data_IF_261029383117
#
_entry.id   IF_261029383117
#
_cell.length_a   1.000
_cell.length_b   1.000
_cell.length_c   1.000
_cell.angle_alpha   90.00
_cell.angle_beta   90.00
_cell.angle_gamma   90.00
#
_symmetry.space_group_name_H-M   'P 1'
#
loop_
_entity.id
_entity.type
_entity.pdbx_description
1 polymer ?
#
# COMPACT_ATOMS: atom_id res chain seq x y z
N UNK A 1 20.69 27.31 -19.07
CA UNK A 1 19.87 27.18 -17.54
C UNK A 1 19.24 26.62 -17.56
N UNK A 2 17.62 27.38 -18.43
CA UNK A 2 16.52 26.93 -19.44
C UNK A 2 16.49 25.15 -19.82
N UNK A 3 17.71 24.92 -20.34
CA UNK A 3 17.82 23.93 -20.97
C UNK A 3 18.21 22.81 -19.77
N UNK A 4 18.16 22.88 -19.13
CA UNK A 4 18.56 21.95 -18.17
C UNK A 4 17.04 21.50 -17.30
N UNK A 5 16.15 22.22 -17.60
CA UNK A 5 14.70 22.14 -16.85
C UNK A 5 14.14 20.66 -18.21
N UNK A 6 14.12 21.93 -19.48
CA UNK A 6 13.34 21.00 -20.28
C UNK A 6 13.84 19.48 -20.77
N UNK A 7 15.33 19.67 -20.82
CA UNK A 7 16.15 18.10 -21.00
C UNK A 7 15.90 17.21 -19.60
N UNK A 8 15.43 17.32 -18.35
CA UNK A 8 15.07 16.94 -17.44
C UNK A 8 13.44 16.98 -17.03
N UNK A 9 12.92 17.48 -17.61
CA UNK A 9 11.61 17.50 -17.47
C UNK A 9 10.77 16.23 -18.01
N UNK A 10 11.49 15.38 -18.99
CA UNK A 10 11.09 13.94 -18.76
C UNK A 10 11.50 13.09 -17.90
N UNK A 11 12.24 13.33 -16.92
CA UNK A 11 12.48 12.44 -15.40
C UNK A 11 11.21 13.24 -14.86
N UNK A 12 11.45 14.55 -14.39
CA UNK A 12 10.29 15.18 -13.55
C UNK A 12 8.94 14.46 -13.54
N UNK A 13 8.30 14.03 -14.68
CA UNK A 13 7.10 13.79 -14.85
C UNK A 13 6.94 12.16 -14.58
N UNK A 14 8.56 11.52 -15.15
CA UNK A 14 8.40 9.75 -14.79
C UNK A 14 8.48 9.93 -13.29
N UNK A 15 9.18 10.70 -12.66
CA UNK A 15 9.62 10.77 -10.92
C UNK A 15 7.93 10.62 -10.33
N UNK A 16 7.47 12.10 -10.98
CA UNK A 16 5.45 11.78 -10.51
C UNK A 16 5.10 10.64 -10.54
N UNK A 17 4.85 10.49 -11.57
CA UNK A 17 4.13 9.28 -11.84
C UNK A 17 4.62 7.83 -11.63
N UNK A 18 5.64 7.41 -10.83
CA UNK A 18 6.41 6.55 -10.00
C UNK A 18 5.67 7.10 -8.81
N UNK A 19 5.88 7.88 -8.17
CA UNK A 19 5.99 8.36 -6.84
C UNK A 19 4.26 8.16 -6.97
N UNK A 20 3.54 8.68 -7.53
CA UNK A 20 2.17 8.29 -7.76
C UNK A 20 1.55 6.78 -7.31
N UNK A 21 2.07 5.94 -7.95
CA UNK A 21 2.23 4.71 -8.15
C UNK A 21 2.09 4.09 -6.79
N UNK A 22 3.46 4.48 -6.55
CA UNK A 22 4.09 3.70 -5.19
C UNK A 22 3.14 4.58 -4.20
N UNK A 23 2.89 5.27 -3.99
CA UNK A 23 1.93 6.27 -3.00
C UNK A 23 0.55 5.78 -2.86
N UNK A 24 -0.10 5.31 -4.58
CA UNK A 24 -1.41 4.61 -4.38
C UNK A 24 -1.26 2.97 -3.79
N UNK A 25 0.46 2.33 -4.16
CA UNK A 25 -0.26 1.06 -3.46
C UNK A 25 -0.11 1.11 -1.75
N UNK A 26 0.73 2.11 -1.45
CA UNK A 26 0.42 2.56 0.05
C UNK A 26 -0.67 2.87 0.79
N UNK A 27 -1.37 4.01 0.08
CA UNK A 27 -2.89 4.12 0.60
C UNK A 27 -3.94 2.79 0.38
N UNK A 28 -3.97 1.92 -0.57
CA UNK A 28 -4.54 0.80 -0.98
C UNK A 28 -3.98 -0.31 0.43
N UNK A 29 -2.83 -0.65 0.79
CA UNK A 29 -2.80 -1.09 1.80
C UNK A 29 -3.05 -0.68 3.46
N UNK A 30 -2.83 0.26 3.23
CA UNK A 30 -3.43 0.71 4.71
C UNK A 30 -4.87 1.10 4.75
N UNK A 31 -4.93 1.03 3.62
CA UNK A 31 -7.09 1.07 3.67
C UNK A 31 -7.37 -0.13 3.62
N UNK A 32 -6.78 -1.45 2.78
CA UNK A 32 -6.97 -2.95 2.97
C UNK A 32 -6.91 -3.59 4.48
N UNK A 33 -5.78 -2.97 5.47
CA UNK A 33 -4.98 -2.97 6.60
C UNK A 33 -6.03 -1.90 7.47
N UNK A 34 -6.79 -0.86 7.58
CA UNK A 34 -8.20 -1.03 7.77
C UNK A 34 -9.13 -1.70 7.93
N UNK A 35 -9.63 -1.79 6.39
CA UNK A 35 -10.81 -2.78 6.41
C UNK A 35 -10.46 -4.39 6.96
N UNK A 36 -9.39 -4.35 7.52
CA UNK A 36 -9.30 -5.84 8.44
C UNK A 36 -8.86 -7.27 7.56
N UNK A 37 -7.76 -6.51 6.02
CA UNK A 37 -7.61 -7.81 5.46
C UNK A 37 -6.27 -7.86 5.65
N UNK A 38 -5.77 -7.97 6.94
CA UNK A 38 -4.22 -8.62 7.22
C UNK A 38 -4.67 -10.15 7.19
N UNK A 39 -3.44 -10.70 7.19
CA UNK A 39 -3.18 -12.29 7.31
C UNK A 39 -4.22 -13.14 8.07
N UNK A 40 -5.00 -12.62 8.68
CA UNK A 40 -6.43 -12.60 9.48
C UNK A 40 -7.22 -11.70 9.56
N UNK A 41 -8.08 -11.97 8.17
CA UNK A 41 -9.07 -10.85 8.05
C UNK A 41 -10.17 -10.38 9.70
N UNK A 42 -10.79 -9.36 9.23
CA UNK A 42 -11.75 -9.08 10.05
C UNK A 42 -12.83 -10.29 10.02
N UNK A 43 -12.65 -11.38 9.77
CA UNK A 43 -13.23 -12.78 9.56
C UNK A 43 -12.70 -13.79 10.45
N UNK A 44 -12.29 -13.60 11.14
CA UNK A 44 -11.36 -14.53 11.84
C UNK A 44 -12.33 -15.67 12.29
N UNK A 45 -13.92 -15.78 12.07
CA UNK A 45 -14.48 -17.00 12.05
C UNK A 45 -14.31 -18.28 10.71
N UNK A 46 -13.37 -17.40 9.54
CA UNK A 46 -13.35 -18.85 8.59
C UNK A 46 -11.74 -18.73 8.76
N UNK A 47 -11.11 -18.43 9.31
CA UNK A 47 -9.09 -18.79 8.93
C UNK A 47 -9.30 -19.71 9.38
N UNK A 48 -8.78 -20.99 9.04
CA UNK A 48 -8.11 -22.71 9.68
C UNK A 48 -6.90 -22.37 10.71
N UNK A 49 -7.06 -21.62 11.49
CA UNK A 49 -6.22 -20.96 12.46
C UNK A 49 -6.93 -20.12 12.88
N UNK A 50 -8.29 -20.14 13.55
CA UNK A 50 -8.92 -19.51 14.42
C UNK A 50 -8.96 -20.29 16.14
N UNK A 51 -8.57 -21.33 15.75
CA UNK A 51 -8.28 -21.63 17.49
C UNK A 51 -7.24 -21.36 17.88
N UNK A 52 -6.18 -20.49 17.46
CA UNK A 52 -5.11 -19.81 18.11
C UNK A 52 -4.86 -18.56 18.07
N UNK A 53 -5.97 -18.06 17.17
CA UNK A 53 -5.64 -16.29 17.31
C UNK A 53 -6.24 -16.12 18.25
N UNK A 54 -7.12 -16.44 19.48
CA UNK A 54 -7.67 -15.81 20.45
C UNK A 54 -7.37 -16.54 21.71
N UNK A 55 -5.95 -16.81 22.54
CA UNK A 55 -6.09 -17.38 23.15
C UNK A 55 -5.49 -16.09 24.22
N UNK A 56 -6.35 -15.41 24.49
CA UNK A 56 -6.10 -14.54 25.52
C UNK A 56 -7.08 -15.55 26.64
N UNK A 57 -6.53 -15.42 27.96
CA UNK A 57 -6.94 -16.09 29.13
C UNK A 57 -7.77 -15.77 29.96
#
# INVERSE_FOLDING_TARGET
>A
MIQFILSNLGTVIISLVLASIVAFVIRKMIKDKKQGKGCCGSSCGGCGHSSGCHQDK
#
